data_IF_804334173614
#
_entry.id   IF_804334173614
#
_cell.length_a   1.000
_cell.length_b   1.000
_cell.length_c   1.000
_cell.angle_alpha   90.00
_cell.angle_beta   90.00
_cell.angle_gamma   90.00
#
_symmetry.space_group_name_H-M   'P 1'
#
loop_
_entity.id
_entity.type
_entity.pdbx_description
1 polymer ?
#
# COMPACT_ATOMS: atom_id res chain seq x y z
N UNK A 1 15.73 -38.95 -31.16
CA UNK A 1 14.52 -38.55 -30.07
C UNK A 1 16.09 -39.02 -28.59
N UNK A 2 16.80 -38.54 -28.23
CA UNK A 2 17.47 -39.23 -27.05
C UNK A 2 16.76 -37.86 -26.00
N UNK A 3 15.94 -38.58 -25.23
CA UNK A 3 15.19 -38.07 -23.61
C UNK A 3 16.31 -38.53 -22.62
N UNK A 4 16.89 -37.20 -22.66
CA UNK A 4 17.81 -36.94 -21.18
C UNK A 4 17.05 -36.87 -19.80
N UNK A 5 16.97 -38.66 -18.93
CA UNK A 5 16.03 -38.03 -17.38
C UNK A 5 17.06 -37.48 -17.13
N UNK A 6 16.91 -36.51 -16.45
CA UNK A 6 17.52 -35.99 -15.17
C UNK A 6 16.83 -36.70 -14.08
N UNK A 7 17.90 -37.00 -12.86
CA UNK A 7 17.55 -37.59 -11.98
C UNK A 7 17.08 -36.42 -10.68
N UNK A 8 15.32 -36.28 -10.64
CA UNK A 8 15.00 -35.48 -9.73
C UNK A 8 15.40 -35.76 -8.37
N UNK A 9 15.71 -35.81 -7.73
CA UNK A 9 16.45 -36.18 -5.91
C UNK A 9 14.95 -36.51 -5.20
N UNK A 10 14.90 -37.41 -4.72
CA UNK A 10 13.69 -37.50 -3.95
C UNK A 10 13.00 -36.98 -2.96
N UNK A 11 12.01 -36.73 -3.01
CA UNK A 11 11.36 -35.93 -1.54
C UNK A 11 11.66 -35.76 -0.10
N UNK A 12 12.07 -36.99 0.06
CA UNK A 12 12.71 -37.33 1.57
C UNK A 12 13.79 -36.87 1.91
N UNK A 13 14.83 -36.36 0.74
CA UNK A 13 15.57 -36.21 1.26
C UNK A 13 16.24 -34.40 1.87
N UNK A 14 15.01 -33.95 1.20
CA UNK A 14 14.45 -32.31 1.66
C UNK A 14 14.33 -32.52 2.99
N UNK A 15 13.42 -33.05 3.61
CA UNK A 15 13.30 -33.00 5.06
C UNK A 15 14.12 -33.27 6.21
N UNK A 16 15.44 -33.18 5.97
CA UNK A 16 16.25 -33.60 6.98
C UNK A 16 17.13 -31.64 6.98
N UNK A 17 16.41 -31.04 6.09
CA UNK A 17 17.33 -29.54 6.09
C UNK A 17 16.05 -28.63 6.85
N UNK A 18 15.16 -28.82 7.39
CA UNK A 18 14.10 -28.06 7.82
C UNK A 18 14.62 -27.36 9.27
N UNK A 19 15.10 -25.66 9.27
CA UNK A 19 16.24 -25.15 10.15
C UNK A 19 14.32 -24.34 10.44
N UNK A 20 14.36 -24.17 12.09
CA UNK A 20 13.67 -23.18 12.14
C UNK A 20 13.70 -21.67 11.83
N UNK A 21 12.92 -20.83 11.38
CA UNK A 21 12.96 -19.78 11.24
C UNK A 21 12.67 -18.86 12.43
N UNK A 22 12.83 -18.14 13.06
CA UNK A 22 12.82 -17.64 14.44
C UNK A 22 12.08 -16.22 13.49
N UNK A 23 10.50 -16.11 14.11
CA UNK A 23 9.43 -14.99 13.64
C UNK A 23 10.37 -13.89 13.65
N UNK A 24 10.18 -13.06 12.52
CA UNK A 24 10.84 -11.77 12.53
C UNK A 24 10.35 -11.10 13.37
N UNK A 25 11.42 -9.88 14.38
CA UNK A 25 10.45 -9.19 15.64
C UNK A 25 10.34 -7.88 14.72
N UNK A 26 9.52 -8.13 13.88
CA UNK A 26 8.79 -6.93 13.34
C UNK A 26 7.40 -6.88 13.80
N UNK A 27 6.82 -6.00 14.51
CA UNK A 27 5.51 -5.55 14.54
C UNK A 27 5.21 -5.10 13.49
N UNK A 28 4.35 -5.72 12.76
CA UNK A 28 3.33 -5.16 11.81
C UNK A 28 2.50 -3.83 12.23
N UNK A 29 3.49 -2.88 12.05
CA UNK A 29 2.19 -1.49 12.56
C UNK A 29 2.02 -1.08 11.25
N UNK A 30 0.53 -1.23 11.50
CA UNK A 30 -0.46 -1.03 10.68
C UNK A 30 -0.73 0.59 11.16
N UNK A 31 0.39 1.46 10.46
CA UNK A 31 0.38 2.88 10.77
C UNK A 31 0.12 3.22 9.34
N UNK A 32 -0.55 2.89 8.59
CA UNK A 32 -0.47 3.37 7.15
C UNK A 32 -2.33 3.81 7.41
N UNK A 33 -2.19 4.77 8.52
CA UNK A 33 -3.34 5.42 8.42
C UNK A 33 -3.69 6.98 7.87
N UNK A 34 -2.73 6.49 6.46
CA UNK A 34 -3.00 7.73 5.60
C UNK A 34 -4.34 8.22 5.92
N UNK A 35 -5.42 8.37 5.97
CA UNK A 35 -6.51 8.53 6.63
C UNK A 35 -7.14 8.61 4.94
N UNK A 36 -8.51 7.81 4.60
CA UNK A 36 -8.43 7.26 3.25
C UNK A 36 -9.46 8.23 2.71
N UNK A 37 -9.76 9.41 3.90
CA UNK A 37 -11.23 10.11 3.75
C UNK A 37 -10.74 12.02 3.54
N UNK A 38 -11.00 12.88 2.93
CA UNK A 38 -10.66 13.59 2.92
C UNK A 38 -11.32 14.80 4.19
N UNK A 39 -10.33 15.24 4.39
CA UNK A 39 -10.70 16.08 5.71
C UNK A 39 -12.02 17.41 5.67
N UNK A 40 -12.16 17.80 4.00
CA UNK A 40 -13.03 18.29 4.29
C UNK A 40 -14.47 18.25 4.08
N UNK A 41 -14.64 17.09 3.93
CA UNK A 41 -16.16 16.22 3.26
C UNK A 41 -16.23 14.95 4.20
N UNK A 42 -15.05 14.37 5.07
CA UNK A 42 -15.10 13.57 5.42
C UNK A 42 -15.23 11.63 4.91
N UNK A 43 -15.60 11.67 3.76
CA UNK A 43 -16.04 11.01 2.66
C UNK A 43 -14.33 10.35 2.26
N UNK A 44 -14.57 8.92 1.67
CA UNK A 44 -13.48 8.07 1.10
C UNK A 44 -13.05 9.02 0.21
N UNK A 45 -11.79 8.31 -0.22
CA UNK A 45 -11.27 8.80 -1.57
C UNK A 45 -11.81 7.85 -2.66
N UNK A 46 -11.78 8.24 -3.59
CA UNK A 46 -12.23 6.92 -4.79
C UNK A 46 -11.35 6.21 -4.73
N UNK A 47 -11.91 4.61 -5.73
CA UNK A 47 -10.74 3.69 -5.57
C UNK A 47 -9.61 4.20 -6.93
N UNK A 48 -8.91 3.07 -7.04
CA UNK A 48 -8.18 2.73 -7.72
C UNK A 48 -8.52 3.86 -9.66
N UNK A 49 -7.38 4.68 -9.64
CA UNK A 49 -7.24 5.46 -11.02
C UNK A 49 -8.32 6.19 -11.15
N UNK A 50 -8.99 7.14 -9.84
CA UNK A 50 -9.72 8.58 -9.90
C UNK A 50 -8.85 9.63 -9.61
N UNK A 51 -9.31 10.53 -9.94
CA UNK A 51 -8.29 12.31 -9.83
C UNK A 51 -8.77 12.64 -8.47
N UNK A 52 -7.11 12.40 -7.63
CA UNK A 52 -7.48 13.30 -6.83
C UNK A 52 -6.71 14.66 -6.76
N UNK A 53 -6.41 15.75 -5.80
CA UNK A 53 -5.68 16.90 -6.17
C UNK A 53 -4.72 16.63 -4.59
N UNK A 54 -3.42 16.63 -4.82
CA UNK A 54 -2.70 16.85 -3.83
C UNK A 54 -1.75 18.40 -3.97
N UNK A 55 -1.78 18.83 -2.92
CA UNK A 55 -1.02 20.13 -2.81
C UNK A 55 0.13 19.89 -2.41
N UNK A 56 0.77 21.17 -2.66
CA UNK A 56 2.66 21.64 -2.64
C UNK A 56 3.33 21.04 -1.18
N UNK A 57 2.45 20.70 -0.11
CA UNK A 57 2.54 20.04 1.31
C UNK A 57 2.23 18.39 1.25
N UNK A 58 1.82 18.03 0.22
CA UNK A 58 1.25 16.71 0.26
C UNK A 58 0.19 16.06 0.99
N UNK A 59 -0.80 17.36 1.05
CA UNK A 59 -1.72 16.30 1.32
C UNK A 59 -2.68 16.78 0.01
N UNK A 60 -4.13 15.65 0.29
CA UNK A 60 -4.13 15.38 -0.59
C UNK A 60 -6.47 15.60 -0.35
N UNK A 61 -6.66 16.02 -1.24
CA UNK A 61 -8.40 16.25 -1.34
C UNK A 61 -9.11 15.57 -2.41
N UNK A 62 -10.77 15.68 -2.47
CA UNK A 62 -11.21 15.63 -3.88
C UNK A 62 -11.29 16.88 -4.62
N UNK A 63 -10.93 16.73 -5.73
CA UNK A 63 -10.69 18.04 -6.46
C UNK A 63 -11.52 19.07 -6.21
N UNK A 64 -12.99 18.62 -6.00
CA UNK A 64 -14.24 19.77 -5.86
C UNK A 64 -14.04 20.69 -4.03
N UNK A 65 -13.92 19.55 -3.41
CA UNK A 65 -13.81 19.67 -2.24
C UNK A 65 -12.15 21.30 -1.81
N UNK A 66 -11.26 20.74 -2.09
CA UNK A 66 -10.16 21.84 -2.37
C UNK A 66 -10.18 23.56 -2.70
N UNK A 67 -11.03 22.63 -3.89
CA UNK A 67 -11.17 23.80 -5.07
C UNK A 67 -11.84 24.92 -4.69
N UNK A 68 -13.18 24.34 -3.99
CA UNK A 68 -13.91 25.46 -2.88
C UNK A 68 -13.51 25.58 -1.79
N UNK A 69 -12.83 25.23 -1.23
CA UNK A 69 -11.87 25.80 -0.09
C UNK A 69 -10.89 26.69 -0.79
N UNK A 70 -10.14 26.54 -1.55
CA UNK A 70 -9.50 27.69 -2.37
C UNK A 70 -9.84 28.90 -2.74
N UNK A 71 -10.90 29.26 -3.09
CA UNK A 71 -11.31 30.39 -3.62
C UNK A 71 -12.12 31.50 -1.88
N UNK A 72 -11.51 30.97 -0.79
CA UNK A 72 -11.58 31.72 0.27
C UNK A 72 -10.66 31.95 1.12
N UNK A 73 -9.84 30.39 1.27
CA UNK A 73 -8.68 30.12 2.02
C UNK A 73 -7.56 29.57 1.32
N UNK A 74 -6.52 30.42 0.66
CA UNK A 74 -5.44 29.83 -0.20
C UNK A 74 -4.36 29.81 0.48
N UNK A 75 -4.68 29.04 1.47
CA UNK A 75 -3.79 27.58 2.62
C UNK A 75 -4.06 26.45 2.50
N UNK A 76 -3.40 25.30 2.98
CA UNK A 76 -3.51 24.16 3.10
C UNK A 76 -5.03 24.14 4.20
N UNK A 77 -5.27 23.42 4.46
CA UNK A 77 -6.74 22.96 5.21
C UNK A 77 -5.79 22.30 6.37
N UNK A 78 -4.62 21.62 6.41
CA UNK A 78 -3.83 21.31 7.33
C UNK A 78 -2.80 21.76 7.67
#
# INVERSE_FOLDING_TARGET
MLRTKEPVLSVEDAITRIVPIAPPMTEIVDCYQSSELCSLCEKGYPKEDEIVHKTSCNHIFHPNCISRYLLSTPHCPV
#
